data_IF_542643743068
#
_entry.id   IF_542643743068
#
_cell.length_a   1.000
_cell.length_b   1.000
_cell.length_c   1.000
_cell.angle_alpha   90.00
_cell.angle_beta   90.00
_cell.angle_gamma   90.00
#
_symmetry.space_group_name_H-M   'P 1'
#
loop_
_entity.id
_entity.type
_entity.pdbx_description
1 polymer ?
#
# COMPACT_ATOMS: atom_id res chain seq x y z
N UNK A 1 -12.33 -8.54 35.29
CA UNK A 1 -11.74 -8.37 33.75
C UNK A 1 -12.04 -9.22 32.59
N UNK A 2 -12.04 -9.03 31.55
CA UNK A 2 -12.75 -9.85 30.51
C UNK A 2 -11.78 -10.99 30.20
N UNK A 3 -12.60 -12.08 29.94
CA UNK A 3 -11.71 -13.47 29.27
C UNK A 3 -11.66 -13.01 27.96
N UNK A 4 -10.44 -13.93 27.46
CA UNK A 4 -9.92 -14.13 26.12
C UNK A 4 -11.18 -14.56 24.87
N UNK A 5 -12.55 -15.34 25.28
CA UNK A 5 -13.58 -15.33 24.34
C UNK A 5 -14.53 -14.38 25.06
N UNK A 6 -14.81 -13.17 25.22
CA UNK A 6 -15.28 -12.34 25.16
C UNK A 6 -14.32 -11.47 24.50
N UNK A 7 -13.42 -10.92 24.66
CA UNK A 7 -12.57 -10.15 23.89
C UNK A 7 -12.75 -10.66 22.37
N UNK A 8 -12.35 -12.01 22.24
CA UNK A 8 -12.35 -12.62 21.01
C UNK A 8 -13.73 -11.89 19.45
N UNK A 9 -14.77 -12.61 20.82
CA UNK A 9 -16.18 -12.37 20.09
C UNK A 9 -16.11 -10.90 19.51
N UNK A 10 -15.87 -9.51 20.75
CA UNK A 10 -16.03 -8.81 20.58
C UNK A 10 -15.17 -8.27 18.99
N UNK A 11 -13.78 -8.16 19.20
CA UNK A 11 -12.94 -8.66 18.05
C UNK A 11 -13.57 -9.19 16.50
N UNK A 12 -14.07 -10.25 16.64
CA UNK A 12 -14.95 -10.99 15.55
C UNK A 12 -15.70 -9.99 15.13
N UNK A 13 -16.64 -9.58 16.04
CA UNK A 13 -17.91 -8.58 15.33
C UNK A 13 -17.56 -7.08 15.08
N UNK A 14 -16.69 -6.53 15.35
CA UNK A 14 -16.08 -5.16 15.47
C UNK A 14 -15.05 -5.47 13.84
N UNK A 15 -14.74 -6.36 13.53
CA UNK A 15 -14.37 -6.91 12.09
C UNK A 15 -15.72 -7.04 11.10
N UNK A 16 -16.47 -7.54 11.45
CA UNK A 16 -17.84 -7.75 10.56
C UNK A 16 -18.13 -6.12 10.65
N UNK A 17 -18.18 -5.36 11.52
CA UNK A 17 -18.68 -3.76 11.64
C UNK A 17 -17.99 -2.98 10.44
N UNK A 18 -16.74 -3.46 10.62
CA UNK A 18 -15.97 -2.87 9.73
C UNK A 18 -16.14 -3.03 8.52
N UNK A 19 -16.29 -4.24 7.86
CA UNK A 19 -16.37 -4.45 6.73
C UNK A 19 -17.63 -4.24 6.27
N UNK A 20 -18.78 -4.17 6.81
CA UNK A 20 -19.88 -3.54 6.37
C UNK A 20 -19.95 -1.68 6.39
N UNK A 21 -19.09 -1.24 7.02
CA UNK A 21 -19.00 0.26 7.26
C UNK A 21 -18.27 0.71 5.86
N UNK A 22 -17.32 -0.34 5.84
CA UNK A 22 -16.42 0.18 4.28
C UNK A 22 -16.97 -0.27 3.10
N UNK A 23 -18.22 -1.05 3.12
CA UNK A 23 -18.79 -1.66 1.95
C UNK A 23 -19.66 -0.35 1.64
N UNK A 24 -20.60 -0.04 2.81
CA UNK A 24 -21.35 1.62 2.58
C UNK A 24 -20.68 2.50 2.39
N UNK A 25 -19.20 2.73 2.71
CA UNK A 25 -18.58 3.67 2.35
C UNK A 25 -18.42 4.03 0.53
N UNK A 26 -17.93 3.02 0.06
CA UNK A 26 -17.33 2.85 -1.19
C UNK A 26 -18.77 2.63 -1.70
N UNK A 27 -19.86 2.12 -1.54
CA UNK A 27 -21.04 2.41 -2.20
C UNK A 27 -21.56 4.15 -2.50
N UNK A 28 -21.22 4.77 -1.36
CA UNK A 28 -22.14 6.09 -1.03
C UNK A 28 -20.59 6.95 -2.24
N UNK A 29 -19.32 6.43 -1.88
CA UNK A 29 -18.68 7.14 -2.90
C UNK A 29 -18.64 6.95 -4.42
N UNK A 30 -19.09 5.60 -4.53
CA UNK A 30 -19.79 5.53 -6.00
C UNK A 30 -20.60 6.57 -6.66
N UNK A 31 -21.49 6.74 -5.87
CA UNK A 31 -22.76 7.35 -6.08
C UNK A 31 -22.78 8.86 -6.24
N UNK A 32 -21.73 9.52 -5.14
CA UNK A 32 -21.38 11.02 -5.57
C UNK A 32 -20.17 10.85 -6.93
N UNK A 33 -19.56 10.31 -6.90
CA UNK A 33 -18.54 9.61 -8.44
C UNK A 33 -19.86 10.18 -9.32
N UNK A 34 -20.88 9.43 -9.77
CA UNK A 34 -21.93 9.09 -10.29
C UNK A 34 -22.98 10.71 -10.72
N UNK A 35 -23.02 10.89 -9.46
CA UNK A 35 -23.85 12.49 -9.48
C UNK A 35 -22.76 13.65 -10.03
N UNK A 36 -21.29 13.84 -9.54
CA UNK A 36 -20.83 15.05 -9.48
C UNK A 36 -19.83 14.97 -10.52
N UNK A 37 -19.66 13.65 -11.37
CA UNK A 37 -18.35 13.04 -12.27
C UNK A 37 -16.97 13.33 -11.40
N UNK A 38 -16.00 12.57 -12.29
CA UNK A 38 -14.66 12.85 -12.55
C UNK A 38 -13.74 12.75 -13.58
N UNK A 39 -12.74 12.88 -12.91
CA UNK A 39 -11.65 13.18 -14.41
C UNK A 39 -10.52 11.78 -14.05
N UNK A 40 -10.29 11.44 -15.80
CA UNK A 40 -9.04 10.07 -15.43
C UNK A 40 -7.98 10.76 -14.64
N UNK A 41 -7.52 11.93 -14.66
CA UNK A 41 -6.38 12.17 -13.60
C UNK A 41 -6.46 13.77 -13.50
N UNK A 42 -5.95 13.83 -11.85
CA UNK A 42 -6.73 15.37 -11.34
C UNK A 42 -7.57 15.65 -10.84
N UNK A 43 -7.65 16.48 -9.96
CA UNK A 43 -8.47 16.58 -8.75
C UNK A 43 -9.85 17.32 -8.90
N UNK A 44 -10.74 16.98 -9.13
CA UNK A 44 -11.68 18.57 -8.53
C UNK A 44 -12.71 18.69 -7.26
N UNK A 45 -13.03 20.01 -6.81
CA UNK A 45 -13.59 20.09 -5.21
C UNK A 45 -14.69 20.54 -5.85
N UNK A 46 -15.74 20.26 -5.24
CA UNK A 46 -17.19 20.24 -5.25
C UNK A 46 -17.56 20.60 -3.97
N UNK A 47 -18.64 21.64 -4.05
CA UNK A 47 -19.46 22.17 -2.25
C UNK A 47 -20.66 22.10 -2.32
N UNK A 48 -20.90 20.65 -1.48
CA UNK A 48 -21.86 20.21 -1.21
C UNK A 48 -22.62 20.62 0.20
N UNK A 49 -23.53 21.40 0.33
CA UNK A 49 -23.66 21.71 1.47
C UNK A 49 -22.89 22.27 2.49
N UNK A 50 -22.60 21.93 3.29
CA UNK A 50 -21.47 22.17 4.44
C UNK A 50 -20.21 21.47 3.88
N UNK A 51 -20.22 20.67 2.91
CA UNK A 51 -18.90 19.82 2.57
C UNK A 51 -18.49 20.09 1.45
N UNK A 52 -17.26 20.20 1.56
CA UNK A 52 -15.76 20.46 0.34
C UNK A 52 -15.99 18.78 -0.24
N UNK A 53 -16.23 18.82 -1.04
CA UNK A 53 -15.84 17.22 -1.82
C UNK A 53 -14.82 17.17 -2.79
N UNK A 54 -13.63 16.47 -2.27
CA UNK A 54 -12.47 16.32 -3.91
C UNK A 54 -12.90 15.13 -4.48
N UNK A 55 -12.79 14.78 -5.36
CA UNK A 55 -12.57 13.54 -6.21
C UNK A 55 -11.93 13.70 -7.27
N UNK A 56 -10.80 12.81 -6.76
CA UNK A 56 -9.09 12.60 -7.43
C UNK A 56 -9.20 11.47 -8.20
N UNK A 57 -9.04 11.35 -9.40
CA UNK A 57 -9.00 10.14 -10.40
C UNK A 57 -7.19 10.42 -10.89
N UNK A 58 -6.55 9.00 -10.85
CA UNK A 58 -5.49 8.85 -10.77
C UNK A 58 -5.14 7.52 -12.10
N UNK A 59 -4.55 7.79 -13.15
CA UNK A 59 -4.14 7.23 -13.91
C UNK A 59 -2.37 5.75 -13.29
N UNK A 60 -2.85 4.69 -13.39
CA UNK A 60 -2.03 3.66 -13.18
C UNK A 60 -1.18 3.36 -14.29
N UNK A 61 0.11 3.79 -14.47
CA UNK A 61 1.01 3.79 -15.59
C UNK A 61 2.05 2.40 -14.92
N UNK A 62 2.29 1.41 -16.17
CA UNK A 62 2.55 0.63 -16.10
C UNK A 62 3.67 0.33 -17.27
N UNK A 63 4.96 -0.56 -16.74
CA UNK A 63 5.74 -0.64 -17.92
C UNK A 63 5.87 -2.02 -18.39
N UNK A 64 5.95 -2.60 -19.08
CA UNK A 64 6.53 -4.42 -19.49
C UNK A 64 8.25 -3.81 -19.98
N UNK A 65 8.63 -4.18 -18.87
CA UNK A 65 10.24 -3.93 -19.15
C UNK A 65 10.68 -4.58 -20.45
N UNK A 66 10.65 -5.67 -20.51
CA UNK A 66 11.13 -7.01 -21.79
C UNK A 66 10.52 -5.96 -23.18
N UNK A 67 9.24 -5.45 -23.28
CA UNK A 67 9.01 -5.05 -24.49
C UNK A 67 10.06 -3.46 -24.67
N UNK A 68 10.10 -2.91 -23.13
CA UNK A 68 10.68 -1.70 -23.29
C UNK A 68 12.23 -2.12 -24.00
N UNK A 69 13.19 -2.77 -23.53
CA UNK A 69 14.20 -2.88 -23.92
C UNK A 69 14.46 -3.53 -24.98
N UNK A 70 13.59 -4.55 -25.29
CA UNK A 70 13.66 -4.79 -26.76
C UNK A 70 12.95 -3.93 -28.09
N UNK A 71 11.93 -3.21 -27.76
CA UNK A 71 11.79 -2.48 -28.62
C UNK A 71 11.97 -1.05 -28.59
N UNK A 72 12.08 -0.28 -27.25
CA UNK A 72 11.83 1.25 -26.81
C UNK A 72 13.01 1.61 -26.31
N UNK A 73 14.54 1.51 -25.89
CA UNK A 73 14.94 1.88 -25.16
C UNK A 73 16.31 2.42 -26.55
N UNK A 74 16.38 2.12 -27.19
CA UNK A 74 17.20 2.46 -28.64
C UNK A 74 16.70 3.66 -29.53
N UNK A 75 15.01 3.71 -29.15
CA UNK A 75 14.72 4.80 -29.46
C UNK A 75 14.37 6.20 -29.27
N UNK A 76 14.98 6.16 -27.64
CA UNK A 76 14.67 7.45 -26.99
C UNK A 76 16.05 7.10 -26.31
N UNK A 77 16.31 8.63 -26.58
CA UNK A 77 18.18 8.71 -25.79
C UNK A 77 17.92 8.83 -24.59
N UNK A 78 18.98 8.13 -23.93
CA UNK A 78 19.10 7.79 -22.27
C UNK A 78 18.89 9.43 -21.41
N UNK A 79 19.13 10.15 -22.28
CA UNK A 79 18.69 10.90 -20.93
C UNK A 79 17.61 11.39 -21.05
N UNK A 80 16.34 10.95 -21.73
CA UNK A 80 14.92 11.38 -21.78
C UNK A 80 13.92 10.13 -21.59
N UNK A 81 14.76 8.86 -21.17
CA UNK A 81 14.02 7.59 -20.84
C UNK A 81 13.66 8.29 -19.55
N UNK A 82 11.93 7.77 -19.21
CA UNK A 82 11.69 7.93 -18.08
C UNK A 82 12.01 6.45 -17.24
N UNK A 83 13.06 6.14 -16.75
CA UNK A 83 13.34 5.08 -15.94
C UNK A 83 14.36 5.72 -14.89
N UNK A 84 13.66 5.38 -13.39
CA UNK A 84 14.48 5.56 -12.14
C UNK A 84 15.10 4.04 -11.54
N UNK A 85 16.27 4.40 -11.19
CA UNK A 85 17.02 3.19 -10.48
C UNK A 85 16.76 3.62 -9.41
N UNK A 86 16.27 2.44 -8.53
CA UNK A 86 16.11 3.22 -6.94
C UNK A 86 16.44 1.34 -6.16
N UNK A 87 17.29 2.04 -5.03
CA UNK A 87 18.28 0.75 -4.19
C UNK A 87 17.22 0.56 -2.88
N UNK A 88 17.45 -0.71 -2.89
CA UNK A 88 16.21 -1.30 -1.57
C UNK A 88 17.12 -2.25 -1.10
N UNK A 89 16.26 -2.41 0.44
CA UNK A 89 17.43 -3.26 1.14
C UNK A 89 17.21 -4.48 1.51
N UNK A 90 18.06 -5.50 0.78
CA UNK A 90 17.30 -6.37 0.83
C UNK A 90 17.36 -7.50 2.39
N UNK A 91 16.24 -7.99 2.24
CA UNK A 91 16.06 -8.10 3.71
C UNK A 91 16.56 -9.47 3.93
N UNK A 92 16.46 -10.89 3.39
CA UNK A 92 17.06 -12.08 2.76
C UNK A 92 18.45 -11.70 3.13
N UNK A 93 19.38 -11.20 2.30
CA UNK A 93 20.59 -10.43 2.28
C UNK A 93 21.13 -10.62 3.88
N UNK A 94 20.51 -9.38 4.40
CA UNK A 94 20.55 -8.97 6.32
C UNK A 94 20.54 -9.86 6.58
N UNK A 95 19.73 -10.81 6.80
CA UNK A 95 19.47 -12.26 7.20
C UNK A 95 20.97 -13.49 7.52
N UNK A 96 21.27 -13.26 5.86
CA UNK A 96 22.12 -13.87 5.57
C UNK A 96 23.21 -13.13 6.45
N UNK A 97 23.50 -12.31 6.51
CA UNK A 97 24.50 -11.63 6.86
C UNK A 97 24.99 -12.01 8.58
N UNK A 98 23.83 -11.54 9.10
CA UNK A 98 23.38 -11.89 10.79
C UNK A 98 23.86 -13.10 10.93
N UNK A 99 23.42 -14.46 10.43
CA UNK A 99 23.71 -15.67 10.48
C UNK A 99 24.98 -16.22 10.00
N UNK A 100 25.54 -15.52 8.89
CA UNK A 100 26.74 -16.46 8.53
C UNK A 100 27.57 -15.42 8.46
N UNK A 101 28.06 -14.36 8.57
CA UNK A 101 29.19 -13.35 8.39
C UNK A 101 28.86 -12.12 9.40
N UNK A 102 29.07 -12.47 10.73
CA UNK A 102 28.90 -11.78 12.13
C UNK A 102 29.50 -10.51 11.51
N UNK A 103 30.87 -10.23 11.36
CA UNK A 103 31.48 -9.12 10.84
C UNK A 103 30.86 -8.06 9.97
N UNK A 104 30.79 -8.74 9.12
CA UNK A 104 30.13 -8.14 8.27
C UNK A 104 28.62 -7.07 8.24
N UNK A 105 27.99 -8.11 9.04
CA UNK A 105 26.73 -7.87 9.71
C UNK A 105 26.76 -6.55 10.82
N UNK A 106 28.15 -6.46 11.65
CA UNK A 106 28.21 -5.69 12.45
C UNK A 106 28.67 -4.36 11.86
N UNK A 107 29.00 -4.15 10.73
CA UNK A 107 29.66 -2.79 10.12
C UNK A 107 28.57 -2.49 9.24
N UNK A 108 27.54 -3.31 8.54
CA UNK A 108 26.24 -2.84 8.37
C UNK A 108 25.04 -2.44 9.24
N UNK A 109 25.43 -2.63 10.24
CA UNK A 109 24.33 -2.01 11.31
C UNK A 109 24.59 -0.82 11.99
N UNK A 110 25.54 -0.73 11.35
CA UNK A 110 26.11 1.01 11.52
C UNK A 110 24.77 1.65 11.03
N UNK A 111 24.53 1.27 9.63
CA UNK A 111 23.62 1.90 8.67
C UNK A 111 22.17 1.54 8.52
N UNK A 112 21.96 0.43 9.38
CA UNK A 112 21.04 0.13 9.97
C UNK A 112 19.60 0.13 11.41
N UNK A 113 18.54 0.53 10.93
CA UNK A 113 17.68 0.86 12.34
C UNK A 113 16.48 -0.50 12.20
N UNK A 114 16.88 -1.27 13.42
CA UNK A 114 15.57 -2.21 13.19
C UNK A 114 14.91 -1.31 14.05
N UNK A 115 13.46 -1.70 13.72
CA UNK A 115 12.21 -0.96 14.53
C UNK A 115 10.98 -2.02 14.20
N UNK A 116 10.33 -2.75 15.89
CA UNK A 116 9.69 -3.98 15.67
C UNK A 116 8.07 -3.46 15.29
N UNK A 117 8.11 -3.99 14.11
CA UNK A 117 6.83 -3.73 13.29
C UNK A 117 5.31 -4.08 14.40
N UNK A 118 4.17 -3.60 13.68
CA UNK A 118 2.80 -3.43 14.32
C UNK A 118 2.72 -5.11 14.64
N UNK A 119 2.43 -5.91 15.72
CA UNK A 119 1.90 -6.72 15.60
C UNK A 119 0.31 -7.02 14.86
N UNK A 120 0.22 -7.87 14.26
CA UNK A 120 -0.85 -8.53 13.54
C UNK A 120 -1.79 -8.84 14.37
N UNK A 121 -3.12 -9.08 14.65
CA UNK A 121 -3.83 -10.17 14.71
C UNK A 121 -5.17 -10.34 13.75
N UNK A 122 -5.20 -11.82 13.54
CA UNK A 122 -6.25 -12.59 12.87
C UNK A 122 -7.09 -12.93 13.06
N UNK A 123 -8.58 -13.30 13.27
CA UNK A 123 -9.36 -13.66 13.31
C UNK A 123 -11.00 -14.42 12.69
N UNK A 124 -10.75 -15.53 12.97
CA UNK A 124 -11.56 -16.25 11.92
C UNK A 124 -12.05 -17.69 12.72
N UNK A 125 -13.49 -18.07 12.00
CA UNK A 125 -14.38 -19.39 12.77
C UNK A 125 -13.18 -20.06 12.66
N UNK A 126 -13.07 -20.86 13.96
CA UNK A 126 -12.38 -22.41 13.42
C UNK A 126 -13.67 -23.34 13.64
N UNK A 127 -12.79 -24.75 12.50
CA UNK A 127 -13.65 -25.83 12.75
C UNK A 127 -13.35 -26.55 13.02
#
# INVERSE_FOLDING_TARGET
MRNETEIAEELYQARIAEKEANEKRVALEEELIALLGSKEEGSEKHRVGQYLITIQGKLNRKIDWKAFDAHVASKIPESLQPVKVVRELDVAGVKYLANNEPQLYKLLSRALTIEPAKTYVKIEIGV
#
